data_IF_889338317457
#
_entry.id   IF_889338317457
#
_cell.length_a   1.000
_cell.length_b   1.000
_cell.length_c   1.000
_cell.angle_alpha   90.00
_cell.angle_beta   90.00
_cell.angle_gamma   90.00
#
_symmetry.space_group_name_H-M   'P 1'
#
loop_
_entity.id
_entity.type
_entity.pdbx_description
1 polymer ?
#
# COMPACT_ATOMS: atom_id res chain seq x y z
N UNK A 1 24.55 -8.51 -6.44
CA UNK A 1 24.55 -7.23 -6.49
C UNK A 1 25.21 -7.16 -4.19
N UNK A 2 26.10 -6.59 -4.09
CA UNK A 2 26.62 -7.15 -2.60
C UNK A 2 24.55 -6.16 -2.12
N UNK A 3 24.08 -6.74 -0.54
CA UNK A 3 22.96 -6.66 -0.22
C UNK A 3 22.91 -5.12 0.28
N UNK A 4 24.25 -4.32 1.05
CA UNK A 4 24.54 -3.66 1.34
C UNK A 4 24.35 -1.95 0.55
N UNK A 5 24.92 -2.31 -0.62
CA UNK A 5 24.36 -1.58 -2.11
C UNK A 5 23.00 -1.67 -2.55
N UNK A 6 22.10 -2.59 -2.59
CA UNK A 6 20.51 -2.76 -2.62
C UNK A 6 20.20 -2.13 -2.05
N UNK A 7 20.50 -2.20 -0.48
CA UNK A 7 19.80 -0.76 0.86
C UNK A 7 19.72 0.19 0.23
N UNK A 8 21.56 0.87 0.12
CA UNK A 8 21.24 2.26 0.10
C UNK A 8 20.73 2.19 -0.89
N UNK A 9 20.73 2.04 -2.47
CA UNK A 9 19.84 2.10 -3.53
C UNK A 9 18.16 2.07 -2.95
N UNK A 10 17.67 1.74 -2.55
CA UNK A 10 16.18 1.49 -2.50
C UNK A 10 15.97 2.50 -1.46
N UNK A 11 16.57 3.09 0.00
CA UNK A 11 16.63 4.10 0.56
C UNK A 11 16.77 5.34 -0.02
N UNK A 12 18.01 5.75 -0.70
CA UNK A 12 17.59 6.36 -1.54
C UNK A 12 16.88 7.01 -2.73
N UNK A 13 16.09 6.31 -3.08
CA UNK A 13 14.90 6.45 -4.15
C UNK A 13 13.84 6.17 -3.46
N UNK A 14 13.68 5.80 -2.19
CA UNK A 14 12.61 6.04 -1.28
C UNK A 14 13.14 7.57 -0.69
N UNK A 15 13.69 8.07 -0.38
CA UNK A 15 14.19 9.66 0.08
C UNK A 15 13.86 10.68 -0.57
N UNK A 16 14.29 10.17 -2.18
CA UNK A 16 13.87 11.20 -3.49
C UNK A 16 12.61 11.65 -3.73
N UNK A 17 11.66 10.83 -3.62
CA UNK A 17 10.16 11.15 -3.55
C UNK A 17 9.73 10.97 -1.85
N UNK A 18 10.19 11.73 -0.97
CA UNK A 18 10.34 11.85 0.67
C UNK A 18 8.74 10.88 1.07
N UNK A 19 9.15 9.56 0.79
CA UNK A 19 8.91 8.37 1.80
C UNK A 19 9.05 9.11 3.13
N UNK A 20 7.54 8.60 3.56
CA UNK A 20 7.77 8.79 5.21
C UNK A 20 8.07 7.33 5.93
N UNK A 21 9.00 7.24 6.99
CA UNK A 21 9.00 6.88 7.95
C UNK A 21 9.30 5.19 7.64
N UNK A 22 10.57 5.23 6.76
CA UNK A 22 11.02 4.37 6.47
C UNK A 22 12.13 3.31 7.11
N UNK A 23 11.54 2.28 7.11
CA UNK A 23 12.15 0.92 8.00
C UNK A 23 12.76 0.22 7.38
N UNK A 24 14.05 -0.24 7.13
CA UNK A 24 14.47 -1.65 6.85
C UNK A 24 15.27 -2.77 7.91
N UNK A 25 14.44 -3.88 7.36
CA UNK A 25 14.69 -5.16 8.48
C UNK A 25 15.47 -5.76 7.13
N UNK A 26 16.26 -6.33 8.19
CA UNK A 26 17.37 -7.68 7.89
C UNK A 26 16.47 -8.97 8.25
N UNK A 27 15.99 -9.56 7.18
CA UNK A 27 15.52 -10.92 7.22
C UNK A 27 15.98 -11.92 6.66
N UNK A 28 17.04 -11.92 7.15
CA UNK A 28 17.97 -13.43 6.34
C UNK A 28 17.88 -14.74 7.83
N UNK A 29 17.60 -15.78 7.12
CA UNK A 29 17.36 -16.11 8.15
C UNK A 29 16.12 -16.45 9.05
N UNK A 30 15.09 -15.65 8.68
CA UNK A 30 13.72 -15.58 8.80
C UNK A 30 12.78 -16.06 7.58
N UNK A 31 13.08 -15.38 6.59
CA UNK A 31 12.34 -15.61 5.43
C UNK A 31 13.14 -15.97 4.64
N UNK A 32 12.76 -16.84 3.86
CA UNK A 32 12.89 -17.98 2.62
C UNK A 32 13.09 -17.20 1.49
N UNK A 33 12.06 -16.07 1.06
CA UNK A 33 12.48 -15.98 -0.36
C UNK A 33 12.88 -14.47 -0.49
N UNK A 34 13.55 -13.88 0.65
CA UNK A 34 14.29 -12.55 0.50
C UNK A 34 14.81 -11.93 1.53
N UNK A 35 15.94 -11.24 1.73
CA UNK A 35 17.29 -11.17 2.42
C UNK A 35 16.76 -9.64 3.16
N UNK A 36 15.71 -9.00 2.88
CA UNK A 36 15.95 -7.59 3.09
C UNK A 36 14.42 -7.13 2.69
N UNK A 37 13.61 -6.84 3.62
CA UNK A 37 12.76 -6.51 3.76
C UNK A 37 12.55 -4.23 3.92
N UNK A 38 11.54 -4.09 3.29
CA UNK A 38 11.94 -2.47 3.36
C UNK A 38 10.72 -1.84 3.40
N UNK A 39 10.15 -1.13 4.89
CA UNK A 39 8.55 -0.75 4.81
C UNK A 39 8.79 0.83 4.59
N UNK A 40 7.70 1.55 3.76
CA UNK A 40 7.91 2.83 3.83
C UNK A 40 6.45 3.45 3.46
N UNK A 41 6.04 5.04 3.96
CA UNK A 41 5.06 5.14 3.84
C UNK A 41 4.51 6.53 3.10
N UNK A 42 3.70 6.69 2.49
CA UNK A 42 3.37 7.71 1.64
C UNK A 42 1.76 8.65 2.25
N UNK A 43 1.37 9.57 1.47
CA UNK A 43 1.18 10.47 2.28
C UNK A 43 -0.51 10.35 1.33
N UNK A 44 -0.66 9.98 0.13
CA UNK A 44 -1.28 9.80 -0.26
C UNK A 44 -1.34 8.00 -1.75
N UNK A 45 -2.66 7.53 -1.96
CA UNK A 45 -2.45 6.57 -3.57
C UNK A 45 -1.56 7.02 -3.90
N UNK A 46 -1.41 8.09 -4.77
CA UNK A 46 -0.98 8.71 -5.94
C UNK A 46 1.08 8.71 -5.18
N UNK A 47 1.15 8.97 -4.26
CA UNK A 47 1.97 9.40 -3.91
C UNK A 47 2.72 8.02 -3.38
N UNK A 48 2.08 7.16 -2.79
CA UNK A 48 2.48 5.61 -2.98
C UNK A 48 2.97 5.09 -4.07
N UNK A 49 2.16 4.93 -4.95
CA UNK A 49 2.43 4.45 -6.73
C UNK A 49 3.46 5.73 -7.03
N UNK A 50 3.96 6.65 -7.08
CA UNK A 50 5.00 6.95 -7.62
C UNK A 50 6.11 6.86 -6.44
N UNK A 51 5.84 6.81 -5.12
CA UNK A 51 7.04 5.87 -4.38
C UNK A 51 7.92 4.41 -5.13
N UNK A 52 6.78 3.64 -5.17
CA UNK A 52 7.20 2.52 -5.50
C UNK A 52 7.63 2.72 -7.21
N UNK A 53 7.16 2.58 -8.00
CA UNK A 53 7.47 3.16 -9.21
C UNK A 53 9.09 3.95 -9.28
N UNK A 54 9.03 4.96 -8.80
CA UNK A 54 10.98 5.35 -8.51
C UNK A 54 11.80 4.17 -7.71
N UNK A 55 11.33 3.67 -7.14
CA UNK A 55 12.05 2.25 -6.34
C UNK A 55 12.56 1.34 -7.83
N UNK A 56 11.32 0.90 -8.49
CA UNK A 56 11.37 -0.03 -9.84
C UNK A 56 12.57 0.94 -11.05
N UNK A 57 12.50 2.65 -11.52
CA UNK A 57 13.03 3.01 -12.33
C UNK A 57 14.46 2.74 -11.78
N UNK A 58 14.75 3.31 -10.53
CA UNK A 58 16.31 3.25 -9.76
C UNK A 58 16.97 2.04 -10.00
N UNK A 59 16.13 0.94 -9.50
CA UNK A 59 16.62 -0.75 -9.57
C UNK A 59 17.18 -1.11 -10.89
N UNK A 60 16.28 -0.44 -12.31
CA UNK A 60 16.41 -1.03 -13.46
C UNK A 60 17.83 -0.10 -13.88
N UNK A 61 18.03 1.03 -13.55
CA UNK A 61 18.92 2.17 -13.92
C UNK A 61 20.04 1.56 -12.92
N UNK A 62 19.89 0.65 -12.25
CA UNK A 62 21.38 -0.03 -11.33
C UNK A 62 21.93 -1.11 -12.16
N UNK A 63 20.63 -1.54 -12.66
CA UNK A 63 21.22 -3.11 -13.61
C UNK A 63 20.14 -4.40 -12.53
N UNK A 64 19.14 -4.05 -11.67
CA UNK A 64 18.22 -4.84 -11.33
C UNK A 64 17.46 -5.18 -11.59
N UNK A 65 16.87 -6.39 -12.11
CA UNK A 65 15.78 -6.50 -12.76
C UNK A 65 14.26 -6.65 -11.51
N UNK A 66 13.21 -6.15 -11.40
CA UNK A 66 12.41 -6.38 -10.53
C UNK A 66 11.69 -7.48 -10.51
N UNK A 67 11.04 -8.34 -10.16
CA UNK A 67 10.17 -9.73 -10.01
C UNK A 67 8.84 -9.24 -10.41
N UNK A 68 8.40 -8.24 -9.92
CA UNK A 68 7.21 -7.66 -9.99
C UNK A 68 6.91 -6.73 -8.98
N UNK A 69 5.73 -6.33 -9.28
CA UNK A 69 5.15 -5.21 -8.57
C UNK A 69 3.76 -5.35 -8.61
N UNK A 70 2.88 -5.26 -7.35
CA UNK A 70 1.45 -5.51 -7.08
C UNK A 70 0.70 -4.30 -6.36
N UNK A 71 -0.29 -4.30 -6.17
CA UNK A 71 -1.23 -3.35 -5.83
C UNK A 71 -1.42 -1.57 -6.34
N UNK A 72 -0.38 -1.48 -7.61
CA UNK A 72 -0.26 -0.80 -8.13
C UNK A 72 -2.31 0.24 -8.40
N UNK A 73 -2.94 -0.81 -8.60
CA UNK A 73 -4.17 -0.47 -8.83
C UNK A 73 -5.05 0.74 -7.96
N UNK A 74 -4.73 0.36 -6.52
CA UNK A 74 -5.40 0.77 -5.49
C UNK A 74 -4.44 1.69 -5.26
N UNK A 75 -3.58 1.49 -4.75
CA UNK A 75 -2.26 2.59 -4.56
C UNK A 75 -1.99 2.54 -2.93
N UNK A 76 -2.93 1.86 -2.20
CA UNK A 76 -2.73 1.78 -0.81
C UNK A 76 -1.97 1.18 0.39
N UNK A 77 -1.57 0.26 -0.88
CA UNK A 77 -0.39 -0.71 -0.81
C UNK A 77 0.15 -1.54 -1.95
N UNK A 78 1.15 -0.60 -2.42
CA UNK A 78 2.30 -1.28 -2.89
C UNK A 78 3.33 -2.21 -2.95
N UNK A 79 3.63 -3.33 -3.57
CA UNK A 79 5.34 -3.89 -2.98
C UNK A 79 5.61 -3.71 -4.41
N UNK A 80 6.71 -3.87 -3.69
CA UNK A 80 8.42 -3.64 -5.34
C UNK A 80 8.93 -5.24 -5.02
N UNK A 81 8.73 -6.43 -5.80
CA UNK A 81 10.08 -7.42 -5.55
C UNK A 81 11.65 -7.18 -6.17
N UNK A 82 12.05 -7.04 -5.82
CA UNK A 82 13.54 -7.26 -6.12
C UNK A 82 14.47 -8.38 -6.27
N UNK A 83 13.82 -9.49 -5.92
CA UNK A 83 14.55 -10.48 -5.33
C UNK A 83 15.05 -10.42 -3.99
N UNK A 84 15.96 -9.90 -4.17
CA UNK A 84 16.88 -10.28 -2.64
C UNK A 84 16.26 -9.14 -1.36
N UNK A 85 15.43 -8.29 -2.60
CA UNK A 85 14.37 -7.44 -1.48
C UNK A 85 13.10 -7.64 -1.51
N UNK A 86 12.21 -6.91 -1.03
CA UNK A 86 10.92 -6.66 -1.02
C UNK A 86 10.92 -5.61 -0.22
N UNK A 87 9.76 -4.18 -1.30
CA UNK A 87 9.92 -3.03 -0.86
C UNK A 87 8.48 -2.93 -0.46
N UNK A 88 7.77 -2.21 0.57
CA UNK A 88 6.46 -2.25 0.53
C UNK A 88 6.22 -0.42 1.01
N UNK A 89 5.34 -0.14 -0.10
CA UNK A 89 4.90 1.44 0.37
C UNK A 89 3.42 1.72 0.83
N UNK A 90 3.33 1.99 1.89
CA UNK A 90 1.39 1.78 2.42
C UNK A 90 1.31 3.07 2.43
N UNK A 91 -0.03 3.54 2.46
CA UNK A 91 -0.29 4.60 3.11
C UNK A 91 -0.52 4.50 5.07
N UNK A 92 -0.13 5.40 5.92
CA UNK A 92 0.11 5.32 7.19
C UNK A 92 -0.90 4.19 7.88
N UNK A 93 -2.66 4.66 7.45
CA UNK A 93 -3.51 4.08 8.17
C UNK A 93 -3.32 2.56 7.59
N UNK A 94 -3.19 1.97 6.35
CA UNK A 94 -2.88 1.15 5.95
C UNK A 94 -1.48 0.33 6.67
N UNK A 95 -0.83 0.60 6.98
CA UNK A 95 0.71 0.58 7.34
C UNK A 95 0.41 -0.21 9.28
N UNK A 96 -0.56 1.21 9.54
CA UNK A 96 -0.89 0.59 11.28
C UNK A 96 -1.98 -0.48 11.67
N UNK A 97 -2.93 -0.64 10.21
CA UNK A 97 -3.36 -1.50 10.24
C UNK A 97 -2.98 -3.09 10.23
N UNK A 98 -2.18 -3.36 9.07
CA UNK A 98 -1.34 -4.59 9.26
C UNK A 98 -0.59 -4.79 9.88
N UNK A 99 0.18 -4.24 10.43
CA UNK A 99 1.33 -4.07 11.03
C UNK A 99 2.67 -5.05 10.92
N UNK A 100 2.81 -4.85 9.40
CA UNK A 100 3.65 -6.08 9.34
C UNK A 100 5.52 -5.90 9.99
N UNK A 101 5.72 -4.64 10.20
CA UNK A 101 7.02 -4.93 11.39
C UNK A 101 6.87 -5.84 12.30
N UNK A 102 6.06 -5.72 13.24
CA UNK A 102 5.15 -7.13 13.96
C UNK A 102 5.77 -8.16 13.70
N UNK A 103 6.02 -8.95 12.26
CA UNK A 103 5.84 -10.12 11.49
C UNK A 103 7.41 -10.83 11.68
N UNK A 104 8.17 -9.61 11.59
CA UNK A 104 9.71 -9.87 11.54
C UNK A 104 10.38 -9.53 12.96
N UNK A 105 9.59 -9.22 13.55
CA UNK A 105 10.38 -8.88 14.86
C UNK A 105 10.07 -10.03 16.22
N UNK A 106 9.10 -10.77 15.53
CA UNK A 106 8.33 -12.00 16.80
C UNK A 106 9.35 -13.16 16.34
N UNK A 107 9.98 -13.75 17.42
CA UNK A 107 10.70 -14.59 17.73
C UNK A 107 10.51 -16.11 17.11
N UNK A 108 9.31 -16.67 17.72
CA UNK A 108 8.45 -17.53 18.02
C UNK A 108 7.46 -17.81 16.77
N UNK A 109 7.35 -18.85 16.38
CA UNK A 109 6.33 -19.14 15.00
C UNK A 109 5.04 -19.48 16.01
N UNK A 110 4.86 -19.91 17.27
CA UNK A 110 3.51 -19.15 17.51
C UNK A 110 2.46 -17.81 17.85
N UNK A 111 3.80 -16.87 18.16
CA UNK A 111 3.45 -15.52 18.15
C UNK A 111 2.99 -14.72 16.72
N UNK A 112 3.51 -15.33 15.21
CA UNK A 112 3.49 -15.07 14.02
C UNK A 112 1.99 -15.28 13.69
N UNK A 113 1.46 -16.69 14.39
CA UNK A 113 0.63 -16.86 13.86
C UNK A 113 -0.79 -16.15 14.36
N UNK A 114 -0.53 -15.64 15.57
CA UNK A 114 -1.46 -14.69 15.81
C UNK A 114 -1.18 -13.60 15.42
N UNK A 115 -0.10 -13.10 14.66
CA UNK A 115 -0.38 -11.81 14.32
C UNK A 115 -0.84 -11.57 12.96
N UNK A 116 -1.03 -12.68 12.09
CA UNK A 116 -1.28 -13.17 10.90
C UNK A 116 -3.16 -13.53 11.34
N UNK A 117 -3.49 -14.03 12.18
CA UNK A 117 -4.25 -14.54 12.88
C UNK A 117 -5.26 -13.03 12.69
N UNK A 118 -4.84 -12.03 13.91
CA UNK A 118 -5.11 -10.35 14.12
C UNK A 118 -5.20 -9.65 12.73
N UNK A 119 -4.08 -9.94 11.96
CA UNK A 119 -4.32 -8.86 10.49
C UNK A 119 -5.37 -9.57 9.74
N UNK A 120 -6.22 -10.56 9.53
CA UNK A 120 -6.98 -11.32 8.49
C UNK A 120 -8.25 -10.72 9.91
N UNK A 121 -8.48 -10.82 10.48
CA UNK A 121 -9.86 -10.24 10.89
C UNK A 121 -9.77 -8.75 10.75
N UNK A 122 -9.01 -8.51 11.38
CA UNK A 122 -9.11 -6.70 10.91
C UNK A 122 -9.34 -6.00 9.36
N UNK A 123 -8.77 -7.04 8.56
CA UNK A 123 -9.13 -6.91 7.13
C UNK A 123 -10.59 -7.19 6.68
N UNK A 124 -11.49 -7.95 7.66
CA UNK A 124 -12.54 -8.37 7.02
C UNK A 124 -13.49 -7.01 7.77
N UNK A 125 -13.44 -6.65 8.84
CA UNK A 125 -14.11 -5.64 9.54
C UNK A 125 -13.65 -4.46 8.46
N UNK A 126 -12.66 -4.23 8.56
CA UNK A 126 -12.51 -2.96 7.16
C UNK A 126 -13.02 -2.88 6.19
N UNK A 127 -13.16 -4.21 4.95
CA UNK A 127 -13.80 -4.36 4.14
C UNK A 127 -15.80 -4.47 4.16
N UNK A 128 -16.06 -4.75 5.52
CA UNK A 128 -17.32 -4.38 5.69
C UNK A 128 -17.33 -2.94 5.89
N UNK A 129 -16.99 -2.63 6.48
CA UNK A 129 -17.28 -0.78 6.45
C UNK A 129 -17.00 0.45 5.86
N UNK A 130 -16.28 -0.53 4.96
CA UNK A 130 -16.13 0.10 3.65
C UNK A 130 -17.17 0.57 2.93
N UNK A 131 -17.97 -0.66 2.75
CA UNK A 131 -19.26 -0.73 2.16
C UNK A 131 -20.85 0.15 2.24
N UNK A 132 -20.74 0.40 3.82
CA UNK A 132 -21.83 1.36 3.83
C UNK A 132 -22.08 2.89 3.57
N UNK A 133 -21.33 2.87 3.02
CA UNK A 133 -21.27 4.76 3.22
C UNK A 133 -22.08 4.92 1.67
N UNK A 134 -21.38 3.80 0.45
CA UNK A 134 -21.54 3.87 -0.65
C UNK A 134 -23.12 4.05 -1.36
N UNK A 135 -23.84 2.92 -0.55
CA UNK A 135 -25.21 2.52 -0.36
C UNK A 135 -26.10 4.23 0.03
N UNK A 136 -25.82 4.13 1.07
CA UNK A 136 -26.48 6.44 0.93
C UNK A 136 -26.30 7.15 0.65
N UNK A 137 -25.26 7.43 -0.31
CA UNK A 137 -25.19 8.59 -1.39
C UNK A 137 -25.79 8.16 -2.49
N UNK A 138 -25.80 7.02 -3.31
CA UNK A 138 -27.14 6.70 -4.44
C UNK A 138 -28.11 6.68 -4.12
N UNK A 139 -28.61 7.16 -2.79
CA UNK A 139 -30.50 6.93 -2.42
C UNK A 139 -30.43 8.60 -2.87
N UNK A 140 -29.73 9.66 -2.49
CA UNK A 140 -30.21 10.97 -2.28
C UNK A 140 -30.06 11.73 -3.38
N UNK A 141 -29.54 10.91 -4.75
CA UNK A 141 -29.39 11.71 -5.50
C UNK A 141 -31.00 11.49 -7.00
N UNK A 142 -31.62 10.47 -6.37
CA UNK A 142 -32.80 10.05 -7.58
C UNK A 142 -33.54 11.21 -6.58
N UNK A 143 -33.84 12.02 -5.86
CA UNK A 143 -34.92 13.02 -5.18
C UNK A 143 -34.95 14.18 -5.95
N UNK A 144 -33.65 14.64 -6.55
CA UNK A 144 -33.68 15.77 -7.15
C UNK A 144 -34.23 16.27 -8.78
N UNK A 145 -34.61 15.27 -9.33
CA UNK A 145 -34.91 15.36 -10.54
C UNK A 145 -35.99 16.04 -11.15
N UNK A 146 -37.61 15.98 -10.19
CA UNK A 146 -38.29 16.48 -10.65
C UNK A 146 -38.81 17.51 -10.27
N UNK A 147 -38.54 18.26 -10.34
CA UNK A 147 -39.41 19.35 -10.18
C UNK A 147 -39.14 20.39 -11.17
N UNK A 148 -39.32 20.73 -11.99
CA UNK A 148 -39.52 21.21 -13.14
C UNK A 148 -40.17 21.49 -13.71
N UNK A 149 -40.46 21.55 -14.16
CA UNK A 149 -41.30 22.11 -15.05
C UNK A 149 -42.24 23.01 -15.65
N UNK A 150 -42.01 23.66 -15.68
CA UNK A 150 -42.65 24.49 -16.14
C UNK A 150 -43.62 24.69 -16.75
N UNK A 151 -44.52 25.00 -17.63
CA UNK A 151 -44.97 24.96 -18.31
C UNK A 151 -45.86 25.93 -18.52
N UNK A 152 -45.73 26.95 -19.25
CA UNK A 152 -45.79 27.39 -19.78
C UNK A 152 -47.13 28.07 -20.44
N UNK A 153 -47.35 28.40 -20.14
CA UNK A 153 -48.23 29.08 -21.18
C UNK A 153 -48.11 29.80 -21.77
N UNK A 154 -48.76 29.80 -22.39
CA UNK A 154 -49.54 30.71 -23.34
C UNK A 154 -49.98 31.43 -23.65
N UNK A 155 -50.55 31.78 -24.06
CA UNK A 155 -50.96 32.26 -24.45
C UNK A 155 -51.39 33.12 -25.09
N UNK A 156 -51.67 33.00 -25.64
CA UNK A 156 -51.97 33.78 -26.07
C UNK A 156 -52.71 34.40 -27.15
#
# INVERSE_FOLDING_TARGET
>A
MQLARLKKLIVSALEDLKAIDIKVMDVRGKSSFTDLMVIASGTSNRHVKSIADNVVVEAKAAGIKPLGMEGQREGEWVLVDLADAVVHVMQPSVRDFYNLEKLWVVASESELEEVKESVAKKRVVKKAAAKKPAAKKAASKASAVKKKRAPRAKKS
#
